data_IF_368824964654
#
_entry.id   IF_368824964654
#
_cell.length_a   1.000
_cell.length_b   1.000
_cell.length_c   1.000
_cell.angle_alpha   90.00
_cell.angle_beta   90.00
_cell.angle_gamma   90.00
#
_symmetry.space_group_name_H-M   'P 1'
#
loop_
_entity.id
_entity.type
_entity.pdbx_description
1 polymer ?
#
# COMPACT_ATOMS: atom_id res chain seq x y z
N UNK A 1 -8.87 10.87 28.06
CA UNK A 1 -9.22 12.16 26.85
C UNK A 1 -8.06 12.64 26.33
N UNK A 2 -7.32 13.06 27.00
CA UNK A 2 -6.07 13.60 26.27
C UNK A 2 -5.71 12.54 25.19
N UNK A 3 -5.82 10.75 25.68
CA UNK A 3 -4.74 10.12 24.64
C UNK A 3 -5.71 9.90 23.17
N UNK A 4 -6.80 9.99 23.35
CA UNK A 4 -7.14 10.32 21.91
C UNK A 4 -7.42 11.17 21.01
N UNK A 5 -6.15 12.42 21.53
CA UNK A 5 -6.35 13.67 20.84
C UNK A 5 -4.66 13.84 20.40
N UNK A 6 -3.69 12.83 20.85
CA UNK A 6 -2.82 12.79 20.87
C UNK A 6 -2.26 11.67 19.44
N UNK A 7 -2.05 12.24 18.45
CA UNK A 7 -1.49 11.24 17.69
C UNK A 7 -0.62 10.65 17.32
N UNK A 8 -0.13 9.51 17.08
CA UNK A 8 0.78 8.34 17.17
C UNK A 8 1.40 8.34 16.28
N UNK A 9 2.64 8.34 16.71
CA UNK A 9 3.58 9.09 15.30
C UNK A 9 3.90 7.66 13.79
N UNK A 10 3.75 6.69 14.46
CA UNK A 10 3.48 5.36 13.40
C UNK A 10 2.76 5.64 12.54
N UNK A 11 1.67 5.34 13.23
CA UNK A 11 0.40 5.32 12.57
C UNK A 11 -0.16 6.75 11.50
N UNK A 12 0.15 7.33 12.04
CA UNK A 12 0.33 8.79 11.21
C UNK A 12 1.34 9.20 9.81
N UNK A 13 2.49 8.46 10.26
CA UNK A 13 3.45 8.38 8.71
C UNK A 13 2.87 7.18 8.04
N UNK A 14 2.24 6.33 8.32
CA UNK A 14 1.59 5.22 7.85
C UNK A 14 0.64 6.02 7.06
N UNK A 15 -0.80 6.42 7.43
CA UNK A 15 -1.74 7.13 6.87
C UNK A 15 -1.10 7.84 6.54
N UNK A 16 0.27 9.00 6.27
CA UNK A 16 0.59 9.84 5.49
C UNK A 16 0.96 9.60 3.94
N UNK A 17 1.57 8.87 4.18
CA UNK A 17 2.33 8.05 3.18
C UNK A 17 1.30 7.18 2.02
N UNK A 18 0.66 6.26 2.79
CA UNK A 18 -0.82 5.62 1.55
C UNK A 18 -1.80 7.04 1.55
N UNK A 19 -2.07 8.10 2.21
CA UNK A 19 -2.78 9.00 1.80
C UNK A 19 -2.27 9.47 0.85
N UNK A 20 -0.71 10.10 0.27
CA UNK A 20 0.08 10.68 -0.37
C UNK A 20 -0.23 9.44 -1.82
N UNK A 21 -0.37 8.68 -1.22
CA UNK A 21 -0.13 7.32 -2.23
C UNK A 21 -1.33 7.70 -3.69
N UNK A 22 -2.31 7.39 -2.11
CA UNK A 22 -4.01 7.70 -2.86
C UNK A 22 -4.10 8.99 -3.92
N UNK A 23 -3.93 9.92 -3.45
CA UNK A 23 -3.71 11.58 -3.98
C UNK A 23 -2.90 11.54 -5.14
N UNK A 24 -1.95 10.85 -5.36
CA UNK A 24 -1.10 10.99 -6.86
C UNK A 24 -1.83 9.77 -7.60
N UNK A 25 -2.66 9.06 -7.23
CA UNK A 25 -3.28 7.77 -8.15
C UNK A 25 -4.87 8.78 -8.79
N UNK A 26 -5.15 9.44 -7.91
CA UNK A 26 -6.18 10.39 -8.08
C UNK A 26 -5.71 11.81 -9.18
N UNK A 27 -4.82 12.12 -9.02
CA UNK A 27 -3.75 13.46 -10.09
C UNK A 27 -3.84 12.45 -11.34
N UNK A 28 -3.72 11.65 -11.21
CA UNK A 28 -3.33 10.39 -13.02
C UNK A 28 -4.12 11.56 -13.60
N UNK A 29 -5.38 11.33 -14.06
CA UNK A 29 -6.30 11.45 -15.02
C UNK A 29 -6.19 13.27 -15.14
N UNK A 30 -5.68 13.87 -14.06
CA UNK A 30 -5.59 15.23 -14.24
C UNK A 30 -4.46 16.10 -14.77
N UNK A 31 -3.14 15.52 -14.18
CA UNK A 31 -2.13 16.08 -14.35
C UNK A 31 -1.26 15.38 -16.19
N UNK A 32 -1.45 13.37 -16.04
CA UNK A 32 -0.73 12.88 -16.58
C UNK A 32 1.01 13.01 -16.65
N UNK A 33 1.32 12.11 -16.98
CA UNK A 33 3.17 12.17 -17.51
C UNK A 33 3.39 13.50 -17.59
N UNK A 34 4.67 13.82 -16.25
CA UNK A 34 5.27 14.84 -16.81
C UNK A 34 6.67 14.50 -16.44
N UNK A 35 7.70 15.75 -17.04
CA UNK A 35 8.85 15.59 -17.16
C UNK A 35 10.08 15.71 -16.28
N UNK A 36 10.36 15.24 -15.56
CA UNK A 36 11.78 15.74 -14.33
C UNK A 36 13.23 15.42 -15.23
N UNK A 37 13.83 16.57 -15.82
CA UNK A 37 14.56 16.39 -16.35
C UNK A 37 14.52 15.66 -18.26
N UNK A 38 15.67 14.47 -17.74
CA UNK A 38 15.66 13.63 -18.85
C UNK A 38 14.45 12.20 -18.89
N UNK A 39 13.63 12.50 -17.53
CA UNK A 39 13.12 10.98 -17.25
C UNK A 39 11.03 11.72 -17.31
N UNK A 40 10.33 10.61 -17.64
CA UNK A 40 9.12 11.23 -17.94
C UNK A 40 8.75 10.12 -16.78
N UNK A 41 7.57 10.72 -15.65
CA UNK A 41 7.49 10.19 -15.02
C UNK A 41 6.14 10.32 -14.81
N UNK A 42 4.96 9.37 -14.59
CA UNK A 42 3.36 9.29 -14.42
C UNK A 42 3.33 9.19 -12.71
N UNK A 43 2.23 10.27 -12.38
CA UNK A 43 1.67 10.20 -11.11
C UNK A 43 1.05 9.06 -10.60
N UNK A 44 0.71 7.80 -11.28
CA UNK A 44 0.10 6.54 -11.14
C UNK A 44 1.56 5.67 -10.88
N UNK A 45 3.04 6.14 -11.37
CA UNK A 45 4.01 5.13 -10.94
C UNK A 45 4.41 5.83 -9.40
N UNK A 46 4.35 6.67 -9.30
CA UNK A 46 4.51 7.40 -8.24
C UNK A 46 3.77 6.71 -6.84
N UNK A 47 2.27 6.69 -7.19
CA UNK A 47 1.31 6.43 -6.35
C UNK A 47 1.71 5.15 -6.08
N UNK A 48 1.97 4.03 -6.62
CA UNK A 48 2.07 2.62 -6.70
C UNK A 48 3.79 2.68 -5.83
N UNK A 49 4.88 3.18 -5.90
CA UNK A 49 5.75 3.28 -4.79
C UNK A 49 5.49 3.86 -3.66
N UNK A 50 4.70 4.75 -3.68
CA UNK A 50 4.29 5.43 -2.07
C UNK A 50 3.15 4.21 -1.41
N UNK A 51 2.55 3.33 -1.99
CA UNK A 51 1.62 2.86 -1.39
C UNK A 51 2.48 1.53 -1.03
N UNK A 52 3.28 0.86 -2.16
CA UNK A 52 4.16 -0.26 -1.38
C UNK A 52 4.73 -0.03 0.11
N UNK A 53 5.38 1.51 -0.18
CA UNK A 53 6.62 1.66 1.02
C UNK A 53 5.72 1.99 2.21
N UNK A 54 4.42 2.41 2.23
CA UNK A 54 3.00 3.16 3.14
C UNK A 54 2.63 1.75 3.79
N UNK A 55 2.45 0.74 2.92
CA UNK A 55 1.55 -0.55 3.47
C UNK A 55 2.84 -1.43 4.18
N UNK A 56 4.33 -1.64 3.43
CA UNK A 56 5.46 -2.06 4.26
C UNK A 56 5.61 -1.59 5.59
N UNK A 57 5.44 -0.09 5.90
CA UNK A 57 5.57 1.05 6.75
C UNK A 57 4.89 -0.04 7.73
N UNK A 58 3.59 0.12 7.53
CA UNK A 58 2.33 -0.37 8.08
C UNK A 58 2.24 -1.33 8.77
N UNK A 59 2.74 -2.16 8.02
CA UNK A 59 2.91 -4.03 8.39
C UNK A 59 4.18 -3.73 9.57
N UNK A 60 4.93 -3.21 9.32
CA UNK A 60 6.16 -3.15 10.98
C UNK A 60 5.41 -2.69 11.60
N UNK A 61 4.80 -1.01 11.71
CA UNK A 61 4.20 -0.42 12.80
C UNK A 61 2.80 -1.11 13.65
N UNK A 62 1.82 -2.01 12.66
CA UNK A 62 1.12 -2.67 13.47
C UNK A 62 1.65 -3.71 13.67
N UNK A 63 2.41 -4.36 13.72
CA UNK A 63 2.97 -5.73 14.24
C UNK A 63 3.91 -5.35 15.33
N UNK A 64 4.45 -3.92 15.52
CA UNK A 64 5.14 -4.03 16.75
C UNK A 64 4.14 -3.14 17.68
N UNK A 65 2.71 -2.70 17.51
CA UNK A 65 2.09 -2.19 18.31
C UNK A 65 0.73 -4.00 18.52
N UNK A 66 1.21 -5.01 18.29
CA UNK A 66 0.17 -6.10 18.56
C UNK A 66 -1.54 -6.27 17.85
N UNK A 67 -1.16 -5.14 16.87
CA UNK A 67 -1.84 -5.25 15.84
C UNK A 67 -2.02 -5.99 14.94
N UNK A 68 -1.91 -7.84 15.16
CA UNK A 68 -1.77 -8.63 14.23
C UNK A 68 -2.64 -8.51 12.88
N UNK A 69 -3.65 -8.37 13.01
CA UNK A 69 -4.73 -8.35 11.91
C UNK A 69 -4.50 -7.47 10.83
N UNK A 70 -4.27 -5.99 11.62
CA UNK A 70 -3.64 -4.53 10.85
C UNK A 70 -2.74 -4.88 9.89
N UNK A 71 -1.66 -5.65 10.84
CA UNK A 71 -0.34 -5.62 10.15
C UNK A 71 0.09 -6.67 8.88
N UNK A 72 -1.13 -7.63 9.36
CA UNK A 72 -1.32 -8.81 7.95
C UNK A 72 -1.95 -8.25 6.93
N UNK A 73 -3.01 -7.55 7.12
CA UNK A 73 -3.88 -6.52 5.83
C UNK A 73 -2.48 -5.67 5.12
N UNK A 74 -1.76 -4.58 6.00
CA UNK A 74 -1.09 -3.95 5.35
C UNK A 74 0.44 -4.98 4.55
N UNK A 75 1.08 -5.92 4.85
CA UNK A 75 2.07 -6.89 4.70
C UNK A 75 1.33 -7.98 3.19
N UNK A 76 0.13 -7.46 3.13
CA UNK A 76 -0.30 -8.47 2.12
C UNK A 76 -0.65 -7.16 0.87
N UNK A 77 -1.14 -6.11 0.81
CA UNK A 77 -1.18 -5.05 0.51
C UNK A 77 0.68 -4.59 -0.24
N UNK A 78 1.06 -4.47 1.21
CA UNK A 78 2.40 -3.92 0.69
C UNK A 78 3.61 -4.90 -0.06
N UNK A 79 2.99 -6.45 -0.07
CA UNK A 79 3.91 -7.33 -0.93
C UNK A 79 3.42 -6.88 -2.42
N UNK A 80 1.98 -6.77 -2.84
CA UNK A 80 0.88 -6.64 -3.51
C UNK A 80 1.67 -5.57 -4.28
N UNK A 81 1.25 -4.75 -4.00
CA UNK A 81 2.15 -2.93 -4.56
C UNK A 81 3.29 -3.31 -4.84
N UNK A 82 4.32 -3.45 -3.89
CA UNK A 82 5.82 -4.36 -4.47
C UNK A 82 6.27 -4.91 -5.68
N UNK A 83 5.40 -5.96 -5.66
CA UNK A 83 4.96 -6.92 -6.50
C UNK A 83 4.42 -6.30 -7.85
N UNK A 84 3.70 -5.63 -8.03
CA UNK A 84 3.44 -4.29 -9.42
C UNK A 84 4.43 -3.90 -9.60
N UNK A 85 5.43 -2.86 -8.54
CA UNK A 85 6.01 -2.26 -9.23
C UNK A 85 7.42 -2.81 -9.52
N UNK A 86 7.65 -3.88 -9.09
CA UNK A 86 8.94 -4.44 -9.60
C UNK A 86 8.68 -5.64 -10.94
N UNK A 87 7.37 -5.75 -11.13
CA UNK A 87 6.64 -6.58 -11.87
C UNK A 87 7.09 -5.74 -13.47
N UNK A 88 5.80 -4.47 -13.00
CA UNK A 88 6.31 -3.35 -14.23
C UNK A 88 7.70 -2.93 -14.79
N UNK A 89 8.55 -2.91 -13.82
CA UNK A 89 10.06 -2.55 -14.03
C UNK A 89 10.98 -3.20 -14.65
N UNK A 90 10.77 -4.63 -14.22
CA UNK A 90 11.37 -5.81 -14.85
C UNK A 90 10.80 -6.38 -15.98
N UNK A 91 9.47 -6.16 -16.49
CA UNK A 91 8.81 -6.52 -17.58
C UNK A 91 7.92 -7.71 -17.59
N UNK A 92 7.81 -8.36 -16.14
CA UNK A 92 7.40 -9.85 -15.53
C UNK A 92 6.54 -9.57 -15.41
N UNK A 93 5.15 -9.63 -16.40
CA UNK A 93 3.54 -9.81 -16.80
C UNK A 93 3.45 -11.13 -14.88
N UNK A 94 3.87 -11.81 -15.15
CA UNK A 94 3.85 -12.84 -14.06
C UNK A 94 3.57 -12.39 -12.55
N UNK A 95 4.64 -11.60 -12.25
CA UNK A 95 4.50 -10.97 -10.62
C UNK A 95 3.70 -10.27 -11.02
N UNK A 96 3.04 -9.25 -11.73
CA UNK A 96 1.54 -8.49 -11.82
C UNK A 96 0.89 -9.48 -11.57
N UNK A 97 0.44 -10.33 -12.35
CA UNK A 97 -1.11 -11.23 -12.30
C UNK A 97 -0.77 -11.66 -10.64
N UNK A 98 0.57 -12.39 -10.42
CA UNK A 98 0.65 -12.80 -8.74
C UNK A 98 0.43 -11.67 -7.45
N UNK A 99 0.82 -10.61 -8.01
CA UNK A 99 0.29 -9.22 -7.28
C UNK A 99 -1.24 -9.37 -6.72
N UNK A 100 -1.96 -9.23 -7.83
CA UNK A 100 -3.04 -8.83 -8.12
C UNK A 100 -3.86 -10.41 -7.26
N UNK A 101 -3.81 -11.59 -7.87
CA UNK A 101 -3.97 -12.76 -6.72
C UNK A 101 -3.84 -12.73 -5.59
N UNK A 102 -2.45 -12.41 -5.41
CA UNK A 102 -2.46 -12.21 -3.60
C UNK A 102 -3.22 -10.85 -2.89
N UNK A 103 -3.73 -9.94 -3.69
CA UNK A 103 -4.36 -9.16 -2.87
C UNK A 103 -6.02 -9.90 -3.01
N UNK A 104 -6.78 -10.53 -3.88
CA UNK A 104 -7.75 -11.32 -4.34
C UNK A 104 -7.37 -11.98 -2.64
N UNK A 105 -6.50 -13.35 -3.01
CA UNK A 105 -6.32 -14.03 -1.58
C UNK A 105 -6.39 -13.51 0.02
N UNK A 106 -5.75 -12.22 0.08
CA UNK A 106 -5.74 -11.71 1.24
C UNK A 106 -7.01 -10.94 2.02
N UNK A 107 -7.68 -10.24 0.97
CA UNK A 107 -9.04 -10.07 1.09
C UNK A 107 -9.57 -11.18 1.46
N UNK A 108 -9.83 -12.55 0.52
CA UNK A 108 -10.87 -13.84 0.94
C UNK A 108 -10.40 -14.09 1.72
N UNK A 109 -9.21 -14.27 2.62
CA UNK A 109 -8.43 -14.72 4.06
C UNK A 109 -9.48 -13.92 5.27
N UNK A 110 -9.42 -12.45 5.14
CA UNK A 110 -9.37 -11.73 5.77
C UNK A 110 -11.23 -11.81 6.07
N UNK A 111 -11.99 -11.77 4.78
CA UNK A 111 -13.02 -12.14 5.53
C UNK A 111 -13.57 -13.59 5.98
N UNK A 112 -12.78 -14.59 5.51
CA UNK A 112 -13.15 -15.86 6.18
C UNK A 112 -12.62 -15.94 7.87
N UNK A 113 -11.82 -14.91 7.99
CA UNK A 113 -11.22 -14.77 9.65
C UNK A 113 -12.49 -14.34 10.50
N UNK A 114 -12.96 -13.26 9.82
CA UNK A 114 -13.83 -12.51 10.16
C UNK A 114 -15.28 -13.61 10.51
N UNK A 115 -15.65 -14.51 9.38
CA UNK A 115 -16.61 -15.09 9.82
C UNK A 115 -16.62 -16.31 10.68
N UNK A 116 -14.87 -16.49 11.31
CA UNK A 116 -14.85 -17.63 12.60
C UNK A 116 -15.35 -16.60 13.49
N UNK A 117 -14.87 -15.64 13.61
CA UNK A 117 -14.99 -14.97 15.29
C UNK A 117 -16.08 -14.99 15.56
N UNK A 118 -17.13 -14.87 14.99
CA UNK A 118 -18.97 -14.57 15.08
C UNK A 118 -19.45 -15.98 15.27
#
# INVERSE_FOLDING_TARGET
MRETLDPEPGPVAVGLVVGLGGLLFLLEPVVGPFSLGALVVRPVALSAVALAVGFSLGAVVFYRRNRRLFALAHAVFGAAWTGLVVGTLVGAGSLVVGAVLLVVAGIGSLFDRRRRLR
#
